data_IF_091128354408
#
_entry.id   IF_091128354408
#
_cell.length_a   1.000
_cell.length_b   1.000
_cell.length_c   1.000
_cell.angle_alpha   90.00
_cell.angle_beta   90.00
_cell.angle_gamma   90.00
#
_symmetry.space_group_name_H-M   'P 1'
#
loop_
_entity.id
_entity.type
_entity.pdbx_description
1 polymer ?
#
# COMPACT_ATOMS: atom_id res chain seq x y z
N UNK A 1 -8.54 -14.39 10.49
CA UNK A 1 -7.49 -13.95 9.92
C UNK A 1 -6.79 -14.26 8.78
N UNK A 2 -5.54 -14.44 7.88
CA UNK A 2 -5.21 -15.56 7.20
C UNK A 2 -3.81 -15.84 7.54
N UNK A 3 -3.27 -15.45 8.95
CA UNK A 3 -2.26 -16.16 9.36
C UNK A 3 -1.03 -16.64 8.72
N UNK A 4 -2.41 -18.56 8.64
CA UNK A 4 -1.33 -19.14 8.19
C UNK A 4 -1.10 -19.52 6.68
N UNK A 5 -1.18 -17.88 5.90
CA UNK A 5 -1.43 -17.86 4.45
C UNK A 5 0.38 -17.26 4.62
N UNK A 6 1.15 -16.58 5.13
CA UNK A 6 2.80 -16.26 5.30
C UNK A 6 3.32 -17.52 5.32
N UNK A 7 3.33 -18.58 6.04
CA UNK A 7 4.32 -19.66 5.95
C UNK A 7 4.12 -20.15 4.63
N UNK A 8 2.94 -20.31 4.10
CA UNK A 8 3.06 -21.09 2.69
C UNK A 8 3.37 -19.99 0.75
N UNK A 9 3.22 -18.74 1.24
CA UNK A 9 3.63 -18.19 0.25
C UNK A 9 5.31 -18.04 0.47
N UNK A 10 5.91 -18.35 1.55
CA UNK A 10 7.15 -18.25 1.82
C UNK A 10 7.58 -19.45 1.23
N UNK A 11 7.33 -20.80 1.54
CA UNK A 11 7.56 -21.68 0.53
C UNK A 11 7.77 -21.88 -0.55
N UNK A 12 6.68 -21.42 -1.15
CA UNK A 12 6.08 -21.00 -2.64
C UNK A 12 7.43 -20.40 -3.40
N UNK A 13 7.56 -19.06 -2.40
CA UNK A 13 8.81 -18.18 -2.85
C UNK A 13 10.04 -18.83 -2.91
N UNK A 14 10.22 -20.14 -2.22
CA UNK A 14 11.42 -21.36 -1.63
C UNK A 14 11.34 -21.47 -3.23
N UNK A 15 10.73 -22.37 -3.58
CA UNK A 15 10.37 -23.04 -4.63
C UNK A 15 10.13 -22.81 -6.28
N UNK A 16 10.20 -21.20 -5.91
CA UNK A 16 9.89 -20.49 -7.41
C UNK A 16 8.64 -20.61 -8.15
N UNK A 17 7.41 -20.93 -7.42
CA UNK A 17 6.15 -21.03 -7.82
C UNK A 17 5.55 -19.51 -7.80
N UNK A 18 5.72 -18.66 -8.76
CA UNK A 18 5.76 -17.35 -8.24
C UNK A 18 3.80 -16.97 -8.99
N UNK A 19 3.75 -17.96 -9.96
CA UNK A 19 2.24 -17.65 -10.66
C UNK A 19 1.80 -18.15 -9.92
N UNK A 20 1.46 -19.30 -9.06
CA UNK A 20 0.76 -19.90 -8.12
C UNK A 20 0.51 -19.11 -7.02
N UNK A 21 1.76 -18.47 -6.17
CA UNK A 21 1.65 -17.92 -5.14
C UNK A 21 0.09 -16.32 -5.54
N UNK A 22 0.70 -15.94 -6.46
CA UNK A 22 -0.05 -14.94 -7.12
C UNK A 22 -1.81 -14.86 -6.76
N UNK A 23 -2.21 -16.57 -7.08
CA UNK A 23 -3.51 -16.95 -7.09
C UNK A 23 -3.81 -16.87 -5.80
N UNK A 24 -3.04 -16.87 -4.65
CA UNK A 24 -3.56 -17.32 -3.30
C UNK A 24 -3.30 -15.83 -3.15
N UNK A 25 -3.58 -14.33 -3.70
CA UNK A 25 -3.78 -13.14 -3.33
C UNK A 25 -4.78 -12.23 -3.61
N UNK A 26 -5.43 -12.52 -3.30
CA UNK A 26 -6.80 -12.22 -3.50
C UNK A 26 -7.19 -10.88 -3.46
N UNK A 27 -8.41 -9.88 -4.16
CA UNK A 27 -8.48 -8.77 -3.88
C UNK A 27 -8.97 -8.13 -2.14
N UNK A 28 -9.20 -8.91 -1.60
CA UNK A 28 -9.52 -8.48 0.00
C UNK A 28 -8.55 -8.65 0.88
N UNK A 29 -7.62 -9.45 0.37
CA UNK A 29 -6.40 -9.34 0.72
C UNK A 29 -5.26 -8.26 0.57
N UNK A 30 -5.47 -8.05 -0.64
CA UNK A 30 -4.64 -7.53 -1.19
C UNK A 30 -4.65 -5.58 -0.65
N UNK A 31 -6.27 -5.61 -0.66
CA UNK A 31 -7.08 -4.38 0.10
C UNK A 31 -6.76 -4.15 1.56
N UNK A 32 -6.81 -5.44 2.17
CA UNK A 32 -6.06 -5.41 3.79
C UNK A 32 -4.72 -4.95 3.95
N UNK A 33 -3.95 -5.22 3.31
CA UNK A 33 -2.37 -5.02 3.34
C UNK A 33 -1.40 -3.88 2.25
N UNK A 34 -2.43 -3.49 1.92
CA UNK A 34 -2.04 -1.88 0.86
C UNK A 34 -2.49 -0.82 0.79
N UNK A 35 -2.35 0.27 0.41
CA UNK A 35 -3.21 1.37 0.10
C UNK A 35 -2.28 1.51 -1.47
N UNK A 36 -3.78 1.28 -1.88
CA UNK A 36 -3.70 1.82 -3.38
C UNK A 36 -4.58 2.90 -4.13
N UNK A 37 -4.76 3.15 -5.18
CA UNK A 37 -5.86 3.52 -6.10
C UNK A 37 -4.95 5.22 -6.42
N UNK A 38 -5.70 6.36 -6.59
CA UNK A 38 -4.77 7.15 -7.57
C UNK A 38 -4.60 8.15 -6.38
N UNK A 39 -3.55 9.58 -6.29
CA UNK A 39 -3.14 9.91 -5.44
C UNK A 39 -4.05 10.29 -4.11
N UNK A 40 -5.49 10.82 -4.90
CA UNK A 40 -6.56 11.08 -3.40
C UNK A 40 -6.78 10.14 -2.89
N UNK A 41 -7.63 9.16 -3.22
CA UNK A 41 -7.94 8.31 -2.77
C UNK A 41 -6.39 7.25 -1.53
N UNK A 42 -4.94 7.60 -2.15
CA UNK A 42 -4.16 7.00 -1.47
C UNK A 42 -3.94 7.33 0.25
N UNK A 43 -3.71 8.99 -0.28
CA UNK A 43 -3.79 9.63 0.85
C UNK A 43 -4.95 9.95 1.63
N UNK A 44 -5.65 9.69 1.35
CA UNK A 44 -7.35 9.50 2.50
C UNK A 44 -7.04 8.04 2.89
N UNK A 45 -6.50 6.83 2.42
CA UNK A 45 -6.29 5.54 2.66
C UNK A 45 -4.94 6.10 4.13
N UNK A 46 -4.00 6.89 3.44
CA UNK A 46 -2.62 6.88 4.49
C UNK A 46 -3.30 7.48 5.99
N UNK A 47 -4.42 8.96 5.86
CA UNK A 47 -5.10 9.23 7.09
C UNK A 47 -5.58 8.52 7.90
N UNK A 48 -6.37 8.11 7.40
CA UNK A 48 -7.27 6.67 7.91
C UNK A 48 -6.81 5.96 8.93
N UNK A 49 -5.66 5.09 7.69
CA UNK A 49 -5.46 4.11 8.73
C UNK A 49 -3.87 4.53 9.73
N UNK A 50 -3.25 5.72 9.37
CA UNK A 50 -1.68 6.13 10.06
C UNK A 50 -2.16 7.10 11.06
N UNK A 51 -2.86 8.41 10.36
CA UNK A 51 -3.01 9.50 11.11
C UNK A 51 -3.28 9.54 12.52
N UNK A 52 -3.93 8.28 13.04
CA UNK A 52 -3.93 8.20 14.77
C UNK A 52 -2.74 7.42 15.60
N UNK A 53 -1.87 7.56 14.80
CA UNK A 53 -0.62 6.66 15.26
C UNK A 53 0.84 7.30 15.12
N UNK A 54 0.71 8.26 13.98
CA UNK A 54 1.80 8.81 13.23
C UNK A 54 1.37 10.16 12.69
N UNK A 55 2.46 11.18 13.01
CA UNK A 55 2.15 12.27 12.94
C UNK A 55 2.69 13.41 11.48
N UNK A 56 3.76 12.09 11.43
CA UNK A 56 4.39 12.30 9.87
C UNK A 56 4.34 10.61 9.18
N UNK A 57 4.34 11.09 8.06
CA UNK A 57 5.01 9.51 6.90
C UNK A 57 5.75 10.04 5.72
N UNK A 58 6.76 8.92 5.86
CA UNK A 58 7.59 9.18 4.79
C UNK A 58 6.89 8.50 3.28
N UNK A 59 6.79 9.29 2.31
CA UNK A 59 6.60 8.37 0.75
C UNK A 59 7.92 8.06 0.32
N UNK A 60 8.12 6.94 0.47
CA UNK A 60 9.00 6.25 -0.41
C UNK A 60 9.37 5.65 -2.12
N UNK A 61 9.65 6.89 -3.09
CA UNK A 61 9.77 5.99 -4.76
C UNK A 61 11.10 6.02 -4.86
N UNK A 62 11.26 5.03 -4.78
CA UNK A 62 12.82 4.75 -4.79
C UNK A 62 13.31 4.31 -6.26
N UNK A 63 12.21 4.93 -7.10
CA UNK A 63 11.85 4.55 -8.93
C UNK A 63 11.66 5.64 -9.59
N UNK A 64 11.62 6.09 -11.12
CA UNK A 64 11.08 7.06 -11.33
C UNK A 64 9.46 7.53 -11.68
N UNK A 65 8.74 8.26 -11.20
CA UNK A 65 7.38 8.23 -11.27
C UNK A 65 6.87 9.28 -12.36
N UNK A 66 5.57 9.28 -12.90
CA UNK A 66 5.64 10.19 -13.38
C UNK A 66 5.43 11.83 -13.28
N UNK A 67 5.46 12.51 -13.91
CA UNK A 67 5.63 13.86 -13.25
C UNK A 67 4.66 14.50 -12.80
N UNK A 68 4.15 14.94 -11.84
CA UNK A 68 3.69 15.79 -10.86
C UNK A 68 2.43 14.64 -9.74
N UNK A 69 2.95 13.35 -9.94
CA UNK A 69 2.23 12.09 -9.23
C UNK A 69 2.60 12.44 -7.75
N UNK A 70 4.11 12.86 -7.00
CA UNK A 70 4.44 13.02 -6.37
C UNK A 70 3.77 13.95 -5.29
N UNK A 71 3.71 15.30 -6.47
CA UNK A 71 3.05 16.61 -5.91
C UNK A 71 1.75 16.51 -5.78
N UNK A 72 0.99 16.24 -6.64
CA UNK A 72 -0.78 15.37 -6.00
C UNK A 72 -0.82 14.74 -5.40
N UNK A 73 0.11 13.33 -4.59
CA UNK A 73 -0.15 12.99 -3.54
C UNK A 73 0.30 13.91 -2.10
N UNK A 74 0.97 14.63 -2.46
CA UNK A 74 1.79 15.86 -1.23
C UNK A 74 0.72 16.53 -0.72
N UNK A 75 -0.09 17.03 -1.91
CA UNK A 75 -1.30 18.09 -1.73
C UNK A 75 -2.14 17.57 -1.31
N UNK A 76 -3.10 16.42 -1.53
CA UNK A 76 -3.75 15.51 -1.32
C UNK A 76 -3.57 15.38 0.56
N UNK A 77 -2.32 14.74 1.17
CA UNK A 77 -1.73 14.68 1.97
C UNK A 77 -1.93 15.71 2.90
N UNK A 78 -1.42 17.17 2.42
CA UNK A 78 -1.65 18.10 3.47
C UNK A 78 -2.93 18.79 3.14
N UNK A 79 -3.66 18.51 2.62
CA UNK A 79 -5.25 18.74 2.43
C UNK A 79 -6.21 18.15 3.69
N UNK A 80 -5.66 16.85 3.63
CA UNK A 80 -6.54 16.36 4.82
C UNK A 80 -5.87 16.57 6.67
N UNK A 81 -5.25 17.25 6.37
CA UNK A 81 -4.74 17.78 7.79
C UNK A 81 -5.01 19.12 8.42
N UNK A 82 -5.75 20.16 7.14
CA UNK A 82 -5.85 21.32 7.29
C UNK A 82 -6.84 21.33 8.03
N UNK A 83 -7.86 20.55 8.46
CA UNK A 83 -9.21 20.69 9.04
C UNK A 83 -9.60 20.76 10.35
#
# INVERSE_FOLDING_TARGET
>A
GRGDLQPRLREMTRAGHWEEMSALIDEALLDTITVRGDPRSVAAQIAERYGSHAERVAVYMPYATPDGLLGELLDALHGIGAG
#
